data_IF_263102295058
#
_entry.id   IF_263102295058
#
_cell.length_a   1.000
_cell.length_b   1.000
_cell.length_c   1.000
_cell.angle_alpha   90.00
_cell.angle_beta   90.00
_cell.angle_gamma   90.00
#
_symmetry.space_group_name_H-M   'P 1'
#
loop_
_entity.id
_entity.type
_entity.pdbx_description
1 polymer ?
#
# COMPACT_ATOMS: atom_id res chain seq x y z
N UNK A 1 -0.41 -15.75 7.74
CA UNK A 1 -0.27 -14.37 6.77
C UNK A 1 0.15 -13.16 7.36
N UNK A 2 -0.96 -12.86 8.26
CA UNK A 2 -0.78 -11.53 9.10
C UNK A 2 0.39 -11.37 9.69
N UNK A 3 0.53 -12.66 10.52
CA UNK A 3 2.07 -12.12 11.53
C UNK A 3 3.09 -12.22 10.94
N UNK A 4 3.18 -12.96 9.59
CA UNK A 4 4.33 -13.39 9.21
C UNK A 4 4.51 -11.54 8.23
N UNK A 5 3.72 -11.44 7.45
CA UNK A 5 3.93 -9.78 6.77
C UNK A 5 3.92 -8.60 7.75
N UNK A 6 3.34 -8.78 9.04
CA UNK A 6 3.64 -7.55 9.73
C UNK A 6 5.36 -7.79 9.78
N UNK A 7 5.84 -8.35 10.24
CA UNK A 7 7.16 -8.40 10.79
C UNK A 7 8.52 -7.99 9.53
N UNK A 8 7.57 -9.05 8.29
CA UNK A 8 8.36 -8.28 6.83
C UNK A 8 8.26 -6.86 6.23
N UNK A 9 6.78 -6.31 6.58
CA UNK A 9 6.60 -4.83 6.80
C UNK A 9 7.35 -4.08 7.77
N UNK A 10 7.73 -4.40 8.89
CA UNK A 10 8.79 -3.46 9.84
C UNK A 10 9.93 -4.16 9.20
N UNK A 11 10.80 -4.84 9.17
CA UNK A 11 12.19 -5.05 8.62
C UNK A 11 12.33 -4.46 7.60
N UNK A 12 11.41 -5.02 6.46
CA UNK A 12 12.09 -4.76 4.83
C UNK A 12 11.48 -3.63 3.78
N UNK A 13 10.10 -2.72 4.79
CA UNK A 13 9.23 -1.74 4.07
C UNK A 13 9.61 -0.17 4.97
N UNK A 14 9.06 -0.42 6.26
CA UNK A 14 9.02 0.31 7.61
C UNK A 14 10.30 0.80 7.60
N UNK A 15 11.35 -0.05 7.17
CA UNK A 15 12.81 0.16 7.85
C UNK A 15 13.82 1.04 6.68
N UNK A 16 14.34 2.24 6.89
CA UNK A 16 15.08 2.95 5.83
C UNK A 16 16.55 2.22 5.68
N UNK A 17 17.07 1.68 6.40
CA UNK A 17 17.90 0.41 6.10
C UNK A 17 18.06 -0.44 4.93
N UNK A 18 17.07 -0.96 4.57
CA UNK A 18 16.52 -1.80 3.33
C UNK A 18 15.89 -0.89 2.38
N UNK A 19 17.15 -0.57 1.14
CA UNK A 19 16.47 0.03 0.24
C UNK A 19 15.91 -0.70 -1.19
N UNK A 20 16.22 -2.03 -1.04
CA UNK A 20 16.52 -2.91 -2.20
C UNK A 20 14.96 -3.31 -2.68
N UNK A 21 14.49 -2.20 -3.89
CA UNK A 21 13.56 -2.36 -4.36
C UNK A 21 13.13 -3.57 -4.90
N UNK A 22 13.64 -4.58 -5.51
CA UNK A 22 13.42 -5.78 -6.47
C UNK A 22 13.26 -7.32 -5.24
N UNK A 23 13.37 -6.75 -3.93
CA UNK A 23 13.50 -7.82 -3.09
C UNK A 23 12.22 -7.22 -2.32
N UNK A 24 11.75 -6.25 -2.28
CA UNK A 24 10.33 -5.56 -1.86
C UNK A 24 9.02 -6.33 -2.69
N UNK A 25 9.43 -5.53 -4.22
CA UNK A 25 8.41 -6.29 -5.01
C UNK A 25 7.84 -8.04 -4.87
N UNK A 26 9.24 -8.48 -4.91
CA UNK A 26 9.39 -10.03 -4.58
C UNK A 26 8.38 -10.52 -3.70
N UNK A 27 8.71 -9.53 -2.32
CA UNK A 27 7.77 -9.87 -0.91
C UNK A 27 6.22 -9.92 -1.32
N UNK A 28 5.95 -8.87 -1.96
CA UNK A 28 4.51 -8.15 -1.93
C UNK A 28 3.98 -8.93 -2.74
N UNK A 29 4.26 -9.89 -4.14
CA UNK A 29 4.09 -10.80 -5.13
C UNK A 29 3.71 -11.88 -4.25
N UNK A 30 5.05 -12.20 -3.44
CA UNK A 30 4.72 -13.30 -2.88
C UNK A 30 3.78 -13.55 -1.52
N UNK A 31 3.30 -12.24 -0.99
CA UNK A 31 2.02 -12.39 -0.42
C UNK A 31 0.65 -11.90 -0.81
N UNK A 32 0.59 -12.02 -2.16
CA UNK A 32 -0.85 -11.94 -2.75
C UNK A 32 -0.93 -10.55 -3.25
N UNK A 33 -0.21 -9.45 -3.72
CA UNK A 33 -0.15 -8.41 -4.33
C UNK A 33 0.03 -8.55 -5.46
N UNK A 34 -0.74 -7.65 -6.37
CA UNK A 34 -0.84 -8.10 -7.80
C UNK A 34 0.28 -6.79 -8.27
N UNK A 35 1.18 -6.81 -9.22
CA UNK A 35 2.03 -5.93 -9.23
C UNK A 35 2.34 -5.89 -11.05
N UNK A 36 2.25 -4.76 -11.57
CA UNK A 36 2.64 -4.39 -13.03
C UNK A 36 4.03 -4.56 -13.48
N UNK A 37 4.87 -4.04 -14.40
CA UNK A 37 6.38 -3.70 -14.40
C UNK A 37 6.63 -2.45 -14.32
N UNK A 38 7.33 -2.12 -13.40
CA UNK A 38 8.23 -0.84 -13.46
C UNK A 38 7.98 0.12 -12.36
N UNK A 39 7.81 -0.49 -11.02
CA UNK A 39 6.80 -0.58 -9.76
C UNK A 39 8.47 0.12 -8.85
N UNK A 40 8.15 1.17 -8.22
CA UNK A 40 9.27 1.74 -7.15
C UNK A 40 8.88 1.98 -5.86
N UNK A 41 9.15 1.52 -4.81
CA UNK A 41 8.44 1.32 -3.81
C UNK A 41 10.08 2.26 -2.99
N UNK A 42 9.51 3.65 -2.29
CA UNK A 42 10.81 3.61 -1.82
C UNK A 42 10.91 3.31 -0.05
N UNK A 43 12.14 4.23 0.90
CA UNK A 43 12.06 3.41 2.52
C UNK A 43 10.94 3.66 3.08
N UNK A 44 11.07 3.11 4.07
CA UNK A 44 9.56 3.83 5.07
C UNK A 44 8.07 3.96 4.82
N UNK A 45 8.02 2.79 3.97
CA UNK A 45 6.90 2.52 3.44
C UNK A 45 5.76 1.60 4.09
N UNK A 46 4.97 1.72 4.39
CA UNK A 46 3.96 1.31 5.55
C UNK A 46 2.64 0.56 4.68
N UNK A 47 3.00 -1.02 4.38
CA UNK A 47 1.80 -1.23 3.80
C UNK A 47 0.85 -2.58 4.43
N UNK A 48 0.24 -2.51 4.86
CA UNK A 48 -1.18 -3.14 5.48
C UNK A 48 -1.44 -4.51 5.54
N UNK A 49 -2.09 -4.35 3.93
CA UNK A 49 -2.28 -6.12 3.56
C UNK A 49 -1.92 -6.01 1.85
N UNK A 50 -0.80 -6.78 1.70
CA UNK A 50 -0.37 -7.19 0.18
C UNK A 50 -1.61 -7.20 -0.51
N UNK A 51 -2.58 -8.30 0.09
CA UNK A 51 -3.24 -9.22 -0.77
C UNK A 51 -4.29 -8.45 -1.23
N UNK A 52 -5.07 -7.46 -0.53
CA UNK A 52 -5.45 -6.53 -1.13
C UNK A 52 -4.81 -4.71 -1.81
N UNK A 53 -4.51 -5.33 -2.47
CA UNK A 53 -3.17 -4.60 -2.85
C UNK A 53 -3.14 -4.69 -4.60
N UNK A 54 -3.20 -3.88 -5.13
CA UNK A 54 -2.94 -3.99 -6.95
C UNK A 54 -2.60 -2.82 -7.32
N UNK A 55 -0.98 -2.70 -7.79
CA UNK A 55 -0.51 -1.95 -8.53
C UNK A 55 -0.44 -1.97 -9.58
N UNK A 56 -0.60 -0.66 -10.95
CA UNK A 56 -0.14 -1.50 -12.27
C UNK A 56 1.31 -1.05 -12.71
N UNK A 57 1.65 -0.89 -14.19
CA UNK A 57 2.89 -0.89 -14.85
C UNK A 57 3.19 0.92 -14.12
N UNK A 58 4.59 0.86 -13.88
CA UNK A 58 5.31 2.19 -13.66
C UNK A 58 4.60 3.12 -12.28
N UNK A 59 4.10 2.12 -11.12
CA UNK A 59 3.51 3.15 -10.29
C UNK A 59 5.07 3.54 -9.36
N UNK A 60 5.05 4.35 -8.82
CA UNK A 60 6.23 5.09 -7.97
C UNK A 60 5.31 5.31 -6.47
N UNK A 61 6.02 5.19 -5.28
CA UNK A 61 5.14 5.12 -4.31
C UNK A 61 6.82 5.68 -3.24
N UNK A 62 6.38 6.95 -3.28
CA UNK A 62 7.47 7.92 -1.92
C UNK A 62 7.25 7.13 -0.51
N UNK A 63 8.64 7.55 0.16
CA UNK A 63 8.50 7.58 1.05
C UNK A 63 8.15 8.08 2.22
N UNK A 64 7.91 7.29 3.16
CA UNK A 64 6.49 7.27 4.01
C UNK A 64 5.12 7.41 3.83
N UNK A 65 4.96 6.99 2.86
CA UNK A 65 3.40 6.46 2.45
C UNK A 65 3.15 5.37 3.40
N UNK A 66 1.59 5.71 3.57
CA UNK A 66 1.48 4.70 4.84
C UNK A 66 -0.23 4.13 3.66
N UNK A 67 0.27 2.69 3.55
CA UNK A 67 -1.62 2.16 2.57
C UNK A 67 -2.44 1.23 3.91
N UNK A 68 -3.15 1.72 4.63
CA UNK A 68 -3.61 1.32 5.61
C UNK A 68 -5.47 0.63 4.83
N UNK A 69 -5.11 -0.21 4.19
CA UNK A 69 -5.72 -1.10 3.06
C UNK A 69 -6.67 -2.46 3.53
N UNK A 70 -7.33 -1.54 4.81
CA UNK A 70 -8.51 -2.74 5.35
C UNK A 70 -9.52 -3.17 4.23
N UNK A 71 -9.63 -2.26 2.96
CA UNK A 71 -10.39 -3.07 2.03
C UNK A 71 -9.13 -2.95 0.95
N UNK A 72 -9.86 -3.07 -0.24
CA UNK A 72 -8.74 -2.89 -1.78
C UNK A 72 -8.54 -1.79 -2.37
N UNK A 73 -7.22 -1.74 -2.31
CA UNK A 73 -6.07 -0.56 -3.21
C UNK A 73 -6.16 -0.97 -4.43
N UNK A 74 -6.92 -0.02 -5.46
CA UNK A 74 -6.61 -0.50 -6.78
C UNK A 74 -5.82 1.21 -7.03
N UNK A 75 -4.21 0.81 -7.91
CA UNK A 75 -3.39 1.91 -8.49
C UNK A 75 -3.20 1.36 -9.83
N UNK A 76 -4.10 2.19 -10.97
CA UNK A 76 -3.66 2.41 -12.55
C UNK A 76 -2.27 2.64 -12.45
N UNK A 77 -1.99 2.54 -13.78
CA UNK A 77 -0.50 2.37 -14.46
C UNK A 77 -0.23 4.20 -14.27
N UNK A 78 1.32 4.25 -14.24
CA UNK A 78 1.82 5.73 -14.66
C UNK A 78 1.16 7.00 -13.24
N UNK A 79 0.74 6.02 -11.65
CA UNK A 79 0.65 6.53 -10.96
C UNK A 79 1.71 7.26 -9.76
N UNK A 80 1.85 8.03 -9.53
CA UNK A 80 2.42 8.92 -8.44
C UNK A 80 2.11 9.24 -6.75
N UNK A 81 2.70 8.16 -6.17
CA UNK A 81 2.05 8.77 -4.51
C UNK A 81 3.01 9.26 -4.30
N UNK A 82 3.19 10.74 -3.61
CA UNK A 82 4.40 11.22 -3.00
C UNK A 82 4.38 11.03 -1.73
N UNK A 83 5.79 11.20 -1.26
CA UNK A 83 6.27 11.35 -0.13
C UNK A 83 5.19 11.43 0.92
N UNK A 84 4.44 10.46 2.25
CA UNK A 84 4.41 10.97 3.32
C UNK A 84 2.55 11.09 3.22
N UNK A 85 2.36 10.34 2.14
CA UNK A 85 1.12 10.30 1.56
C UNK A 85 0.35 9.29 2.02
N UNK A 86 -1.02 9.15 2.33
CA UNK A 86 -1.85 8.23 3.11
C UNK A 86 -2.95 7.88 2.87
N UNK A 87 -3.11 6.60 1.96
CA UNK A 87 -4.60 6.32 1.61
C UNK A 87 -4.90 5.08 2.60
N UNK A 88 -5.89 5.51 2.92
CA UNK A 88 -7.21 5.23 4.13
C UNK A 88 -7.92 4.62 4.09
N UNK A 89 -8.44 2.82 4.01
CA UNK A 89 -9.82 2.62 3.54
C UNK A 89 -10.85 2.17 4.42
N UNK A 90 -10.36 2.41 6.12
CA UNK A 90 -11.17 2.36 6.74
C UNK A 90 -11.54 3.64 7.46
N UNK A 91 -12.97 4.21 8.03
CA UNK A 91 -13.27 4.80 8.81
C UNK A 91 -14.64 4.55 10.03
N UNK A 92 -15.02 5.38 10.82
CA UNK A 92 -15.86 4.77 11.42
C UNK A 92 -17.18 5.72 11.07
N UNK A 93 -18.57 5.08 11.67
CA UNK A 93 -19.52 6.13 10.99
C UNK A 93 -20.28 6.64 12.67
N UNK A 94 -20.07 7.93 13.12
CA UNK A 94 -20.23 8.71 13.66
C UNK A 94 -21.26 9.11 14.11
N UNK A 95 -22.25 8.50 12.83
CA UNK A 95 -23.73 9.00 13.22
C UNK A 95 -25.00 8.00 14.17
N UNK A 96 -23.90 6.75 14.39
CA UNK A 96 -24.34 5.83 15.06
C UNK A 96 -23.96 5.29 16.18
N UNK A 97 -24.56 4.83 17.36
CA UNK A 97 -24.22 4.65 18.87
C UNK A 97 -22.89 3.76 18.74
N UNK A 98 -23.37 3.07 17.86
CA UNK A 98 -22.32 1.24 17.78
C UNK A 98 -20.58 1.92 17.21
N UNK A 99 -20.62 2.97 16.77
CA UNK A 99 -19.87 3.29 15.88
C UNK A 99 -19.31 2.34 15.14
N UNK A 100 -19.53 1.84 14.11
CA UNK A 100 -19.55 0.83 13.41
C UNK A 100 -18.08 1.43 12.07
N UNK A 101 -17.15 0.34 12.15
CA UNK A 101 -16.30 0.55 11.36
C UNK A 101 -17.08 0.31 9.62
N UNK A 102 -16.65 1.67 9.09
CA UNK A 102 -17.23 1.62 7.36
C UNK A 102 -15.88 1.43 6.79
N UNK A 103 -15.82 0.62 5.95
CA UNK A 103 -14.78 0.15 4.82
C UNK A 103 -15.02 0.74 3.55
N UNK A 104 -14.11 1.38 2.33
CA UNK A 104 -14.39 1.47 0.92
C UNK A 104 -13.08 1.09 0.24
N UNK A 105 -13.53 0.76 -0.77
CA UNK A 105 -12.24 0.49 -1.61
C UNK A 105 -11.59 1.92 -2.07
N UNK A 106 -10.64 1.91 -2.34
CA UNK A 106 -10.31 2.94 -3.06
C UNK A 106 -8.93 2.64 -4.67
N UNK A 107 -9.42 3.54 -5.33
CA UNK A 107 -8.99 3.19 -6.86
C UNK A 107 -8.41 4.30 -7.21
N UNK A 108 -7.17 4.38 -7.57
CA UNK A 108 -6.21 5.79 -7.88
C UNK A 108 -6.49 5.42 -9.98
N UNK A 109 -6.63 6.35 -10.91
CA UNK A 109 -6.96 5.83 -12.37
C UNK A 109 -5.26 6.36 -12.80
N UNK A 110 -5.20 6.00 -14.12
CA UNK A 110 -3.99 5.92 -14.68
C UNK A 110 -3.85 7.44 -14.27
N UNK A 111 -2.56 7.71 -14.54
CA UNK A 111 -1.30 8.57 -14.22
C UNK A 111 -2.01 10.17 -12.95
N UNK A 112 -2.58 9.42 -11.78
CA UNK A 112 -2.69 10.30 -10.92
C UNK A 112 -2.15 10.25 -10.18
N UNK A 113 -1.75 11.62 -9.52
CA UNK A 113 -0.54 12.23 -8.38
C UNK A 113 -0.91 13.12 -7.26
N UNK A 114 -0.79 12.21 -6.17
CA UNK A 114 -0.88 11.98 -5.02
C UNK A 114 -0.36 13.09 -4.44
#
# INVERSE_FOLDING_TARGET
>A
MRFLWYFINIVFFKSSLFPFNSLKLFLLRLFGCSLGKGVVIKPNVNIKYPWKLRLGNYVWIGEMVWIDNIDTVTVGNHVCISQGAMLICGSHNYTQQSFDLITKEIVLNDGVWI
#
